data_IF_792320363050
#
_entry.id   IF_792320363050
#
_cell.length_a   1.000
_cell.length_b   1.000
_cell.length_c   1.000
_cell.angle_alpha   90.00
_cell.angle_beta   90.00
_cell.angle_gamma   90.00
#
_symmetry.space_group_name_H-M   'P 1'
#
loop_
_entity.id
_entity.type
_entity.pdbx_description
1 polymer ?
#
# COMPACT_ATOMS: atom_id res chain seq x y z
N UNK A 1 31.61 -8.11 -13.68
CA UNK A 1 30.71 -7.79 -14.55
C UNK A 1 29.87 -8.58 -14.59
N UNK A 2 28.86 -8.40 -13.73
CA UNK A 2 27.22 -9.51 -13.69
C UNK A 2 26.44 -8.41 -14.83
N UNK A 3 26.35 -8.99 -16.01
CA UNK A 3 25.17 -8.33 -16.45
C UNK A 3 23.99 -8.72 -15.86
N UNK A 4 23.10 -7.86 -16.04
CA UNK A 4 21.43 -8.17 -15.47
C UNK A 4 20.74 -8.61 -17.07
N UNK A 5 20.44 -9.64 -16.60
CA UNK A 5 19.68 -10.49 -17.39
C UNK A 5 18.24 -9.47 -17.41
N UNK A 6 18.26 -8.62 -18.83
CA UNK A 6 17.11 -7.77 -19.06
C UNK A 6 16.42 -8.92 -20.40
N UNK A 7 15.49 -9.01 -19.70
CA UNK A 7 14.46 -9.85 -20.65
C UNK A 7 14.29 -8.45 -21.23
N UNK A 8 14.25 -8.81 -22.90
CA UNK A 8 13.73 -8.57 -23.94
C UNK A 8 11.91 -7.93 -23.35
N UNK A 9 11.49 -6.94 -23.49
CA UNK A 9 10.67 -6.17 -23.10
C UNK A 9 9.62 -6.50 -23.55
N UNK A 10 8.81 -7.08 -23.66
CA UNK A 10 7.29 -6.89 -24.34
C UNK A 10 6.61 -6.20 -25.15
N UNK A 11 6.49 -5.60 -26.17
CA UNK A 11 5.57 -4.76 -26.63
C UNK A 11 4.17 -4.27 -26.38
N UNK A 12 3.29 -3.16 -25.50
CA UNK A 12 2.21 -3.28 -25.22
C UNK A 12 1.09 -3.21 -26.52
N UNK A 13 0.60 -3.80 -25.95
CA UNK A 13 -0.73 -3.58 -26.60
C UNK A 13 -2.08 -3.28 -25.76
N UNK A 14 -2.96 -2.00 -25.96
CA UNK A 14 -4.34 -1.37 -25.24
C UNK A 14 -5.52 -2.04 -26.14
N UNK A 15 -6.42 -2.21 -25.57
CA UNK A 15 -8.07 -3.22 -25.40
C UNK A 15 -8.57 -1.44 -26.13
N UNK A 16 -9.20 -1.29 -26.87
CA UNK A 16 -9.73 -0.94 -27.39
C UNK A 16 -11.41 -0.67 -28.17
N UNK A 17 -12.01 0.05 -28.33
CA UNK A 17 -13.21 0.08 -29.04
C UNK A 17 -13.57 0.53 -30.41
N UNK A 18 -14.10 0.25 -31.36
CA UNK A 18 -14.43 0.84 -32.78
C UNK A 18 -15.66 2.04 -32.45
N UNK A 19 -15.35 2.84 -32.23
CA UNK A 19 -16.17 3.82 -32.12
C UNK A 19 -17.86 4.02 -32.95
N UNK A 20 -17.97 2.72 -34.65
CA UNK A 20 -19.00 2.92 -35.03
C UNK A 20 -19.74 2.10 -35.16
N UNK A 21 -18.97 0.56 -34.85
CA UNK A 21 -19.81 -1.03 -34.40
C UNK A 21 -19.36 -1.73 -33.02
N UNK A 22 -19.03 -0.86 -32.25
CA UNK A 22 -18.69 -1.26 -30.61
C UNK A 22 -17.62 -2.51 -31.01
N UNK A 23 -17.43 -2.72 -31.94
CA UNK A 23 -16.23 -4.07 -32.33
C UNK A 23 -14.46 -3.41 -31.15
N UNK A 24 -14.33 -5.03 -30.53
CA UNK A 24 -12.94 -4.58 -30.02
C UNK A 24 -11.99 -5.14 -30.70
N UNK A 25 -10.74 -4.13 -30.54
CA UNK A 25 -9.69 -5.06 -30.93
C UNK A 25 -8.38 -4.19 -29.90
N UNK A 26 -7.13 -4.78 -30.51
CA UNK A 26 -6.32 -4.35 -30.08
C UNK A 26 -5.36 -3.32 -30.68
N UNK A 27 -4.71 -2.15 -30.02
CA UNK A 27 -3.89 -1.15 -30.53
C UNK A 27 -3.18 -1.15 -30.13
N UNK A 28 -1.88 -1.14 -30.87
CA UNK A 28 -0.05 -0.75 -30.40
C UNK A 28 -0.22 0.67 -29.60
N UNK A 29 0.49 0.38 -28.56
CA UNK A 29 0.49 1.45 -27.87
C UNK A 29 2.12 2.57 -28.49
N UNK A 30 2.93 1.84 -29.13
CA UNK A 30 3.63 2.59 -30.08
C UNK A 30 3.32 3.50 -30.61
N UNK A 31 2.35 3.14 -31.82
CA UNK A 31 2.10 3.95 -32.82
C UNK A 31 0.49 3.97 -33.90
N UNK A 32 -0.21 3.52 -32.23
CA UNK A 32 -1.64 3.48 -32.58
C UNK A 32 -2.35 2.83 -33.62
N UNK A 33 -1.31 1.90 -34.07
CA UNK A 33 -2.02 0.81 -35.19
C UNK A 33 -2.65 0.03 -34.64
N UNK A 34 -4.06 -0.62 -35.41
CA UNK A 34 -4.56 -1.81 -35.21
C UNK A 34 -4.02 -2.83 -35.65
N UNK A 35 -3.55 -4.47 -34.27
CA UNK A 35 -3.12 -4.99 -34.60
C UNK A 35 -4.06 -6.17 -34.78
N UNK A 36 -4.79 -6.52 -34.23
CA UNK A 36 -5.45 -7.52 -34.26
C UNK A 36 -7.59 -7.19 -33.50
N UNK A 37 -8.51 -7.78 -34.03
CA UNK A 37 -9.30 -7.92 -33.28
C UNK A 37 -9.43 -8.24 -32.10
N UNK A 38 -10.09 -8.37 -31.23
CA UNK A 38 -10.61 -8.70 -30.00
C UNK A 38 -11.04 -9.91 -29.97
N UNK A 39 -10.74 -11.07 -29.17
CA UNK A 39 -11.12 -12.22 -29.55
C UNK A 39 -10.78 -12.47 -28.21
N UNK A 40 -11.75 -13.38 -26.96
CA UNK A 40 -10.89 -14.10 -25.99
C UNK A 40 -10.19 -14.80 -26.29
N UNK A 41 -10.73 -15.73 -26.80
CA UNK A 41 -9.96 -17.19 -27.15
C UNK A 41 -8.11 -17.13 -27.31
N UNK A 42 -8.06 -15.99 -28.45
CA UNK A 42 -6.36 -15.41 -29.20
C UNK A 42 -5.80 -15.12 -27.95
N UNK A 43 -6.46 -14.22 -26.67
CA UNK A 43 -5.21 -13.71 -25.48
C UNK A 43 -4.34 -14.41 -25.03
N UNK A 44 -4.48 -15.95 -24.61
CA UNK A 44 -3.39 -16.61 -24.64
C UNK A 44 -1.67 -16.65 -25.61
N UNK A 45 -2.60 -16.51 -26.89
CA UNK A 45 -1.41 -17.18 -27.91
C UNK A 45 -1.14 -15.46 -27.72
N UNK A 46 -1.57 -14.32 -27.85
CA UNK A 46 -1.42 -12.58 -27.83
C UNK A 46 -0.27 -12.84 -26.83
N UNK A 47 -0.20 -12.66 -25.19
CA UNK A 47 0.16 -13.02 -24.24
C UNK A 47 1.64 -13.16 -24.45
N UNK A 48 1.86 -13.64 -25.27
CA UNK A 48 3.65 -14.25 -25.36
C UNK A 48 4.05 -14.01 -26.16
N UNK A 49 3.68 -12.85 -26.86
CA UNK A 49 4.46 -11.61 -27.14
C UNK A 49 4.44 -10.53 -27.30
N UNK A 50 3.19 -9.88 -26.35
CA UNK A 50 2.87 -8.33 -26.11
C UNK A 50 2.67 -9.19 -24.43
N UNK A 51 2.39 -7.31 -24.29
CA UNK A 51 2.24 -7.14 -22.79
C UNK A 51 0.54 -6.60 -23.00
N UNK A 52 -0.44 -6.82 -22.40
CA UNK A 52 -1.60 -6.82 -22.85
C UNK A 52 -2.28 -5.66 -21.09
N UNK A 53 -3.00 -4.88 -22.16
CA UNK A 53 -3.41 -3.96 -21.32
C UNK A 53 -4.60 -3.27 -21.30
N UNK A 54 -5.62 -2.59 -20.15
CA UNK A 54 -7.23 -2.21 -20.91
C UNK A 54 -7.32 -0.89 -19.75
N UNK A 55 -8.28 -0.11 -20.09
CA UNK A 55 -8.38 0.31 -19.15
C UNK A 55 -10.07 0.03 -18.37
N UNK A 56 -10.94 0.94 -17.57
CA UNK A 56 -11.98 -0.32 -16.80
C UNK A 56 -13.26 0.23 -17.81
N UNK A 57 -13.24 1.31 -18.72
CA UNK A 57 -14.07 1.26 -19.60
C UNK A 57 -14.45 0.34 -20.55
N UNK A 58 -12.86 0.00 -21.12
CA UNK A 58 -12.95 -1.18 -22.23
C UNK A 58 -12.83 -2.82 -21.46
N UNK A 59 -12.46 -2.51 -20.36
CA UNK A 59 -12.84 -3.76 -20.14
C UNK A 59 -14.67 -3.99 -19.43
N UNK A 60 -15.05 -2.93 -19.26
CA UNK A 60 -16.66 -3.72 -19.52
C UNK A 60 -17.10 -3.73 -20.68
N UNK A 61 -16.99 -3.11 -21.62
CA UNK A 61 -17.23 -3.16 -23.07
C UNK A 61 -16.73 -4.41 -23.63
N UNK A 62 -15.46 -5.27 -23.27
CA UNK A 62 -15.09 -6.57 -23.50
C UNK A 62 -15.88 -7.58 -22.99
N UNK A 63 -16.31 -7.38 -21.30
CA UNK A 63 -17.35 -8.56 -20.61
C UNK A 63 -18.62 -8.58 -21.68
N UNK A 64 -19.18 -7.45 -22.10
CA UNK A 64 -20.39 -7.33 -23.01
C UNK A 64 -20.02 -7.71 -24.41
N UNK A 65 -19.10 -7.81 -24.80
CA UNK A 65 -18.20 -8.46 -26.25
C UNK A 65 -17.90 -9.67 -26.36
N UNK A 66 -17.39 -10.33 -25.35
CA UNK A 66 -17.01 -11.62 -25.42
C UNK A 66 -17.42 -11.94 -23.60
N UNK A 67 -17.92 -13.09 -23.79
CA UNK A 67 -18.20 -13.93 -22.45
C UNK A 67 -16.77 -14.42 -21.73
N UNK A 68 -16.12 -14.67 -22.70
CA UNK A 68 -14.60 -14.90 -22.59
C UNK A 68 -13.59 -15.02 -22.05
N UNK A 69 -14.11 -13.64 -21.82
CA UNK A 69 -13.03 -12.25 -21.45
C UNK A 69 -12.71 -12.72 -20.25
N UNK A 70 -13.99 -13.48 -18.96
CA UNK A 70 -13.46 -13.36 -17.71
C UNK A 70 -12.89 -14.25 -17.37
N UNK A 71 -12.38 -15.19 -18.38
CA UNK A 71 -11.58 -16.20 -17.95
C UNK A 71 -9.79 -15.98 -18.33
N UNK A 72 -9.72 -14.91 -19.22
CA UNK A 72 -8.81 -14.49 -19.98
C UNK A 72 -7.88 -13.20 -19.25
N UNK A 73 -8.73 -12.45 -18.17
CA UNK A 73 -8.15 -11.50 -17.39
C UNK A 73 -6.38 -11.89 -17.18
N UNK A 74 -6.44 -12.95 -16.29
CA UNK A 74 -4.75 -13.21 -15.83
C UNK A 74 -3.32 -13.32 -16.94
N UNK A 75 -4.25 -13.10 -18.30
CA UNK A 75 -2.59 -12.53 -19.32
C UNK A 75 -2.78 -11.13 -19.54
N UNK A 76 -3.88 -10.23 -18.43
CA UNK A 76 -4.13 -8.68 -19.40
C UNK A 76 -2.53 -8.41 -17.23
N UNK A 77 -2.09 -7.54 -18.09
CA UNK A 77 -0.29 -7.12 -17.03
C UNK A 77 -0.95 -5.31 -16.21
N UNK A 78 -1.63 -5.04 -17.45
CA UNK A 78 -2.44 -3.56 -16.45
C UNK A 78 -3.59 -3.23 -16.98
N UNK A 79 -4.45 -2.61 -15.33
CA UNK A 79 -5.53 -2.44 -15.43
C UNK A 79 -5.67 -0.88 -15.40
N UNK A 80 -5.86 -0.14 -15.95
CA UNK A 80 -5.74 1.22 -15.86
C UNK A 80 -7.22 1.91 -15.58
N UNK A 81 -7.23 2.94 -15.02
CA UNK A 81 -8.65 4.38 -14.80
C UNK A 81 -9.68 3.15 -14.54
N UNK A 82 -9.67 2.57 -13.50
CA UNK A 82 -10.84 1.47 -12.59
C UNK A 82 -11.47 1.93 -11.48
N UNK A 83 -12.66 1.85 -11.51
CA UNK A 83 -13.25 2.33 -10.89
C UNK A 83 -13.39 1.40 -9.68
N UNK A 84 -13.36 1.78 -8.19
CA UNK A 84 -13.76 0.58 -7.04
C UNK A 84 -14.46 -0.75 -7.36
N UNK A 85 -15.50 -0.89 -7.81
CA UNK A 85 -15.88 -1.63 -8.33
C UNK A 85 -15.44 -2.64 -9.33
N UNK A 86 -14.96 -2.08 -10.39
CA UNK A 86 -14.06 -2.62 -11.56
C UNK A 86 -12.95 -3.51 -10.90
N UNK A 87 -12.28 -3.15 -9.48
CA UNK A 87 -11.15 -3.47 -9.13
C UNK A 87 -11.81 -4.61 -8.64
N UNK A 88 -12.69 -4.69 -8.10
CA UNK A 88 -13.35 -5.96 -7.49
C UNK A 88 -13.63 -7.11 -8.44
N UNK A 89 -14.04 -6.59 -9.44
CA UNK A 89 -14.50 -7.61 -10.43
C UNK A 89 -13.37 -8.12 -11.09
N UNK A 90 -12.78 -7.52 -11.05
CA UNK A 90 -11.23 -8.42 -11.82
C UNK A 90 -11.02 -9.39 -10.85
N UNK A 91 -10.43 -9.11 -9.16
CA UNK A 91 -10.55 -10.34 -8.69
C UNK A 91 -11.42 -11.05 -8.48
N UNK A 92 -12.64 -10.87 -8.46
CA UNK A 92 -13.39 -11.93 -8.71
C UNK A 92 -13.71 -12.89 -9.96
N UNK A 93 -13.40 -12.17 -10.62
CA UNK A 93 -13.05 -13.25 -12.40
C UNK A 93 -11.59 -13.88 -12.17
N UNK A 94 -10.77 -13.32 -11.39
CA UNK A 94 -9.56 -14.09 -10.88
C UNK A 94 -9.96 -15.71 -10.34
N UNK A 95 -10.93 -15.43 -9.08
CA UNK A 95 -10.88 -16.63 -8.49
C UNK A 95 -11.73 -16.78 -9.21
N UNK A 96 -12.98 -16.91 -9.48
CA UNK A 96 -13.78 -18.25 -10.76
C UNK A 96 -12.79 -18.81 -11.47
N UNK A 97 -11.70 -18.20 -11.84
CA UNK A 97 -10.91 -19.49 -12.96
C UNK A 97 -9.57 -20.33 -11.91
N UNK A 98 -9.78 -19.96 -10.21
CA UNK A 98 -9.39 -20.38 -9.28
C UNK A 98 -7.78 -19.77 -8.92
N UNK A 99 -7.40 -18.64 -9.10
CA UNK A 99 -6.65 -18.10 -9.09
C UNK A 99 -6.51 -17.67 -7.35
N UNK A 100 -5.87 -17.58 -6.94
CA UNK A 100 -5.79 -16.64 -5.73
C UNK A 100 -4.54 -15.61 -5.65
N UNK A 101 -5.54 -14.45 -4.71
CA UNK A 101 -5.35 -12.89 -5.49
C UNK A 101 -4.67 -12.03 -3.99
N UNK A 102 -3.58 -11.55 -4.38
CA UNK A 102 -2.88 -10.53 -3.16
C UNK A 102 -3.54 -9.24 -4.06
N UNK A 103 -4.28 -8.18 -3.06
CA UNK A 103 -4.45 -7.13 -3.65
C UNK A 103 -3.33 -5.60 -2.13
N UNK A 104 -2.59 -5.27 -2.82
CA UNK A 104 -1.86 -4.24 -2.71
C UNK A 104 -2.43 -2.84 -3.04
N UNK A 105 -3.09 -1.75 -1.62
CA UNK A 105 -3.11 -0.68 -2.69
C UNK A 105 -3.52 0.45 -0.97
N UNK A 106 -3.37 1.83 -1.10
CA UNK A 106 -3.06 2.48 -0.11
C UNK A 106 -4.26 3.66 0.25
N UNK A 107 -5.75 3.37 -0.48
CA UNK A 107 -6.76 4.35 -0.16
C UNK A 107 -8.19 3.56 -0.58
N UNK A 108 -9.05 4.36 0.16
CA UNK A 108 -10.47 4.43 0.30
C UNK A 108 -10.98 3.32 -1.03
N UNK A 109 -10.40 4.04 -2.29
CA UNK A 109 -10.68 3.44 -3.43
C UNK A 109 -10.10 1.81 -3.96
N UNK A 110 -9.48 1.44 -2.53
CA UNK A 110 -9.07 -0.26 -3.06
C UNK A 110 -9.92 -1.12 -1.87
N UNK A 111 -10.48 -0.57 -0.73
CA UNK A 111 -10.84 -1.19 -0.05
C UNK A 111 -12.12 -2.15 -0.48
N UNK A 112 -12.74 -2.44 -1.38
CA UNK A 112 -13.16 -3.43 -1.39
C UNK A 112 -12.52 -4.45 -2.12
N UNK A 113 -11.59 -4.09 -3.05
CA UNK A 113 -10.86 -4.82 -3.71
C UNK A 113 -10.00 -5.94 -2.79
N UNK A 114 -9.70 -4.97 -2.00
CA UNK A 114 -8.72 -5.02 -0.70
C UNK A 114 -9.27 -6.31 0.19
N UNK A 115 -10.70 -6.34 0.72
CA UNK A 115 -11.62 -6.70 0.94
C UNK A 115 -11.83 -8.42 0.47
N UNK A 116 -11.79 -8.15 -1.08
CA UNK A 116 -12.34 -9.16 -1.64
C UNK A 116 -11.15 -10.21 -1.87
N UNK A 117 -9.61 -9.85 -1.97
CA UNK A 117 -8.75 -10.71 -2.08
C UNK A 117 -8.39 -11.74 -1.30
N UNK A 118 -7.81 -13.07 -1.48
CA UNK A 118 -7.76 -13.48 -0.57
C UNK A 118 -6.42 -13.10 0.43
N UNK A 119 -5.43 -12.11 0.01
CA UNK A 119 -4.53 -11.57 0.98
C UNK A 119 -4.79 -9.69 0.75
N UNK A 120 -5.51 -9.00 1.37
CA UNK A 120 -5.15 -7.21 1.58
C UNK A 120 -4.11 -7.04 2.26
N UNK A 121 -3.22 -5.88 1.70
CA UNK A 121 -2.88 -5.04 2.44
C UNK A 121 -2.35 -4.23 1.85
N UNK A 122 -2.74 -3.52 2.99
CA UNK A 122 -3.24 -1.60 3.07
C UNK A 122 -1.72 -0.59 3.07
N UNK A 123 -1.41 -0.03 2.38
CA UNK A 123 0.00 0.66 2.87
C UNK A 123 -0.42 2.22 2.89
N UNK A 124 -0.87 2.47 4.38
CA UNK A 124 -0.66 3.86 5.01
C UNK A 124 0.24 4.90 4.70
N UNK A 125 0.00 5.78 4.14
CA UNK A 125 0.57 7.08 3.67
C UNK A 125 0.83 7.46 5.43
N UNK A 126 1.74 7.58 6.17
CA UNK A 126 2.20 8.32 7.30
C UNK A 126 1.32 7.90 8.49
N UNK A 127 2.10 7.60 9.44
CA UNK A 127 1.79 6.96 10.85
C UNK A 127 1.18 8.45 11.61
N UNK A 128 -0.21 7.92 11.61
CA UNK A 128 -1.54 8.02 12.73
C UNK A 128 -2.92 8.83 11.92
N UNK A 129 -3.75 7.97 11.33
CA UNK A 129 -4.92 8.30 11.62
C UNK A 129 -5.98 7.19 11.82
N UNK A 130 -5.28 6.00 12.69
CA UNK A 130 -6.61 4.89 12.39
C UNK A 130 -7.96 5.52 12.93
N UNK A 131 -8.81 5.95 11.81
CA UNK A 131 -10.29 6.47 12.40
C UNK A 131 -10.85 5.70 11.30
N UNK A 132 -11.09 3.90 11.24
CA UNK A 132 -12.53 3.38 10.42
C UNK A 132 -13.02 3.81 11.43
N UNK A 133 -14.70 4.75 11.45
CA UNK A 133 -15.80 4.40 11.95
C UNK A 133 -16.27 5.44 11.33
N UNK A 134 -17.00 5.54 9.97
CA UNK A 134 -18.16 6.81 9.42
C UNK A 134 -19.37 6.16 9.98
N UNK A 135 -20.18 6.95 10.82
CA UNK A 135 -21.50 6.84 10.98
C UNK A 135 -21.69 7.88 11.97
N UNK A 136 -23.11 8.59 11.69
CA UNK A 136 -23.44 9.79 12.36
C UNK A 136 -23.94 10.02 13.87
N UNK A 137 -23.90 8.82 14.99
CA UNK A 137 -23.45 8.26 16.08
C UNK A 137 -22.24 9.60 16.60
N UNK A 138 -21.18 9.58 15.87
CA UNK A 138 -19.78 10.03 16.42
C UNK A 138 -19.70 10.77 17.25
N UNK A 139 -20.65 12.03 17.59
CA UNK A 139 -20.14 13.03 18.51
C UNK A 139 -20.35 13.05 19.63
N UNK A 140 -21.74 11.70 20.41
CA UNK A 140 -21.66 11.24 21.88
C UNK A 140 -20.55 10.75 22.14
N UNK A 141 -19.89 9.49 21.98
CA UNK A 141 -18.96 8.72 22.24
C UNK A 141 -17.31 9.41 21.98
N UNK A 142 -17.31 10.37 21.05
CA UNK A 142 -16.37 11.20 21.34
C UNK A 142 -15.94 12.15 23.12
N UNK A 143 -16.70 12.61 23.59
CA UNK A 143 -16.97 12.47 24.68
C UNK A 143 -16.46 12.04 26.09
N UNK A 144 -16.77 10.44 25.86
CA UNK A 144 -16.57 9.12 26.88
C UNK A 144 -15.81 8.59 26.15
N UNK A 145 -14.98 8.89 24.91
CA UNK A 145 -13.72 8.05 24.72
C UNK A 145 -12.49 9.16 24.85
N UNK A 146 -12.68 10.30 24.58
CA UNK A 146 -11.86 11.68 25.55
C UNK A 146 -11.29 11.35 26.91
N UNK A 147 -12.19 11.10 27.71
CA UNK A 147 -12.07 10.82 29.02
C UNK A 147 -11.40 9.08 29.04
N UNK A 148 -11.98 7.95 28.56
CA UNK A 148 -11.17 6.96 28.68
C UNK A 148 -9.99 6.90 28.35
N UNK A 149 -9.43 7.17 27.12
CA UNK A 149 -8.39 7.44 26.66
C UNK A 149 -7.41 8.51 27.17
N UNK A 150 -7.58 9.21 27.67
CA UNK A 150 -6.81 9.83 29.46
C UNK A 150 -6.52 8.85 30.51
N UNK A 151 -6.94 7.95 30.93
CA UNK A 151 -6.76 6.64 31.46
C UNK A 151 -6.22 5.13 30.96
N UNK A 152 -5.93 5.40 29.57
CA UNK A 152 -5.34 4.28 28.79
C UNK A 152 -4.47 4.88 28.12
N UNK A 153 -3.18 4.62 28.61
CA UNK A 153 -1.97 5.41 27.23
C UNK A 153 -1.94 4.46 26.51
N UNK A 154 -1.24 4.95 25.77
CA UNK A 154 -0.82 4.44 24.23
C UNK A 154 -0.38 3.79 24.05
N UNK A 155 -1.31 3.30 22.95
CA UNK A 155 -0.68 1.79 21.94
C UNK A 155 -0.87 2.26 20.71
N UNK A 156 0.55 2.27 20.27
CA UNK A 156 0.83 2.73 18.66
C UNK A 156 1.53 1.70 18.43
N UNK A 157 1.54 0.94 17.17
CA UNK A 157 2.41 -0.34 16.56
C UNK A 157 3.89 -0.28 16.09
N UNK A 158 4.06 0.90 15.74
CA UNK A 158 5.69 1.64 14.92
C UNK A 158 5.85 2.62 15.60
N UNK A 159 7.37 2.33 16.51
CA UNK A 159 8.29 3.70 16.91
C UNK A 159 8.97 4.39 16.05
N UNK A 160 7.90 5.13 15.23
CA UNK A 160 8.08 6.62 14.06
C UNK A 160 8.12 7.62 14.99
N UNK A 161 9.27 8.77 15.11
CA UNK A 161 8.74 10.00 15.40
C UNK A 161 8.10 10.32 14.46
N UNK A 162 7.08 11.24 15.45
CA UNK A 162 5.83 12.20 14.25
C UNK A 162 6.77 13.01 13.51
N UNK A 163 6.41 13.27 12.30
CA UNK A 163 6.59 14.49 11.42
C UNK A 163 6.41 15.85 11.87
N UNK A 164 5.49 15.64 12.67
CA UNK A 164 5.66 17.35 13.62
C UNK A 164 7.08 17.91 14.76
N UNK A 165 6.71 16.13 15.19
CA UNK A 165 8.17 16.34 15.93
C UNK A 165 9.62 16.56 15.42
N UNK A 166 9.52 16.33 14.45
CA UNK A 166 10.57 16.18 13.28
C UNK A 166 11.04 18.02 13.06
N UNK A 167 9.87 18.14 12.35
CA UNK A 167 9.98 19.71 12.09
C UNK A 167 10.13 20.54 13.35
N UNK A 168 9.28 20.20 14.05
CA UNK A 168 9.92 21.49 15.33
C UNK A 168 11.46 21.14 15.96
N UNK A 169 12.22 20.03 15.30
CA UNK A 169 13.47 19.99 15.53
C UNK A 169 14.13 20.88 14.34
N UNK A 170 13.71 21.02 13.32
CA UNK A 170 14.37 21.92 12.16
C UNK A 170 14.17 23.33 12.58
N UNK A 171 13.46 24.11 13.37
CA UNK A 171 13.61 25.00 13.93
C UNK A 171 13.85 25.68 14.97
N UNK A 172 14.72 24.40 15.80
CA UNK A 172 15.37 24.16 17.37
C UNK A 172 16.70 24.63 17.39
N UNK A 173 16.71 25.55 18.36
CA UNK A 173 18.67 25.83 18.36
C UNK A 173 19.37 24.36 18.95
N UNK A 174 20.22 24.21 18.18
CA UNK A 174 21.11 22.85 18.36
C UNK A 174 21.43 22.39 19.87
N UNK A 175 21.70 23.51 21.01
CA UNK A 175 21.45 23.08 22.25
C UNK A 175 20.70 21.90 22.95
N UNK A 176 19.73 22.68 22.45
CA UNK A 176 17.92 21.59 22.67
C UNK A 176 17.88 20.39 22.35
N UNK A 177 18.12 20.51 20.79
CA UNK A 177 18.57 19.07 19.97
C UNK A 177 19.35 18.45 20.81
N UNK A 178 20.40 18.62 21.29
CA UNK A 178 21.74 17.74 21.51
C UNK A 178 21.28 17.41 23.28
N UNK A 179 20.42 17.79 24.50
CA UNK A 179 19.60 18.12 25.40
C UNK A 179 18.55 17.29 25.07
N UNK A 180 17.72 16.72 24.30
CA UNK A 180 17.27 15.52 23.50
C UNK A 180 17.31 14.58 23.57
N UNK A 181 18.77 14.16 22.55
CA UNK A 181 19.37 13.24 22.08
C UNK A 181 19.98 12.71 23.67
N UNK A 182 20.31 13.42 24.68
CA UNK A 182 21.51 12.87 25.72
C UNK A 182 19.88 12.06 26.77
N UNK A 183 18.59 12.99 26.52
CA UNK A 183 17.62 12.22 27.34
C UNK A 183 17.50 11.49 26.43
N UNK A 184 17.94 10.30 25.47
CA UNK A 184 17.46 9.25 24.75
C UNK A 184 18.49 8.22 25.46
N UNK A 185 19.85 8.48 26.35
CA UNK A 185 20.79 7.94 26.54
C UNK A 185 22.05 8.10 26.06
N UNK A 186 22.28 8.83 24.68
CA UNK A 186 22.60 8.87 23.97
C UNK A 186 24.00 10.34 23.94
N UNK A 187 25.25 10.39 24.35
CA UNK A 187 26.16 11.58 24.36
C UNK A 187 26.06 11.91 23.39
N UNK A 188 25.80 13.07 22.42
CA UNK A 188 26.17 13.74 21.35
C UNK A 188 27.89 14.02 21.15
N UNK A 189 28.19 14.22 22.15
CA UNK A 189 29.84 15.04 21.88
C UNK A 189 30.77 13.64 22.14
N UNK A 190 29.91 11.99 21.90
CA UNK A 190 30.78 11.20 21.23
C UNK A 190 30.92 11.19 19.35
N UNK A 191 30.40 11.99 18.91
CA UNK A 191 30.30 12.28 17.56
C UNK A 191 30.60 13.38 17.37
N UNK A 192 32.23 13.71 17.15
CA UNK A 192 32.79 14.47 16.59
C UNK A 192 32.38 15.24 15.18
N UNK A 193 31.97 14.34 14.61
CA UNK A 193 32.29 14.25 12.98
C UNK A 193 30.67 14.53 12.78
N UNK A 194 29.77 14.79 13.77
CA UNK A 194 28.08 15.25 13.49
C UNK A 194 28.29 16.87 14.05
N UNK A 195 29.10 17.77 12.88
CA UNK A 195 28.96 19.25 13.12
C UNK A 195 27.59 20.26 12.46
N UNK A 196 26.81 19.45 11.72
CA UNK A 196 25.23 19.82 10.98
C UNK A 196 24.21 19.97 12.19
N UNK A 197 23.41 20.25 12.19
CA UNK A 197 22.24 20.81 12.44
C UNK A 197 21.67 19.27 12.07
N UNK A 198 21.59 19.38 10.69
CA UNK A 198 20.81 18.01 10.04
C UNK A 198 20.83 16.64 10.67
N UNK A 199 22.25 16.46 10.91
CA UNK A 199 23.00 15.50 11.57
C UNK A 199 22.77 15.15 13.00
N UNK A 200 22.58 16.36 13.56
CA UNK A 200 21.67 16.02 14.88
C UNK A 200 20.59 15.17 15.28
N UNK A 201 19.62 15.95 14.08
CA UNK A 201 18.28 15.74 14.16
C UNK A 201 17.70 14.38 13.33
N UNK A 202 18.36 13.53 12.53
CA UNK A 202 19.08 12.37 12.10
C UNK A 202 19.25 11.59 13.47
N UNK A 203 20.69 11.72 14.42
CA UNK A 203 20.91 10.94 15.41
C UNK A 203 19.66 10.81 16.56
N UNK A 204 19.18 11.85 16.49
CA UNK A 204 17.87 11.91 17.27
C UNK A 204 16.45 11.02 16.71
N UNK A 205 16.23 11.45 15.77
CA UNK A 205 15.32 10.08 15.01
C UNK A 205 15.36 8.76 15.24
N UNK A 206 16.86 8.62 15.08
CA UNK A 206 17.48 6.86 14.95
C UNK A 206 17.14 6.72 16.28
N UNK A 207 17.73 7.22 17.33
CA UNK A 207 17.74 7.34 18.93
C UNK A 207 16.26 6.97 19.42
N UNK A 208 15.84 7.75 19.09
CA UNK A 208 13.86 7.90 19.78
C UNK A 208 13.39 6.55 18.83
N UNK A 209 14.12 6.27 17.93
CA UNK A 209 13.29 4.88 17.13
C UNK A 209 13.32 3.76 18.13
N UNK A 210 14.89 3.48 18.10
CA UNK A 210 15.39 2.49 19.18
C UNK A 210 14.88 2.62 20.69
N UNK A 211 14.98 3.72 21.56
CA UNK A 211 14.43 3.49 22.57
C UNK A 211 13.18 3.24 22.52
N UNK A 212 12.07 3.45 21.72
CA UNK A 212 10.48 3.12 21.33
C UNK A 212 10.66 1.31 20.73
N UNK A 213 11.34 0.89 20.36
CA UNK A 213 11.45 -0.52 19.71
C UNK A 213 12.02 -1.04 20.95
N UNK A 214 12.44 -0.83 21.61
CA UNK A 214 13.42 -1.46 23.02
C UNK A 214 12.61 -1.63 24.07
N UNK A 215 11.19 -0.43 23.96
CA UNK A 215 10.52 -0.44 25.29
C UNK A 215 8.57 -1.20 24.88
N UNK A 216 9.20 -1.47 23.74
CA UNK A 216 7.61 -2.38 22.87
C UNK A 216 8.12 -3.86 23.10
N UNK A 217 9.43 -4.20 23.25
CA UNK A 217 9.87 -5.36 22.78
C UNK A 217 9.78 -5.72 24.62
N UNK A 218 10.09 -5.24 25.34
CA UNK A 218 10.18 -5.31 26.91
C UNK A 218 8.96 -5.13 27.40
N UNK A 219 7.81 -4.74 27.21
CA UNK A 219 6.29 -5.10 27.45
C UNK A 219 5.58 -5.81 26.45
N UNK A 220 6.21 -6.48 24.97
CA UNK A 220 6.04 -7.86 24.19
C UNK A 220 6.26 -8.89 25.34
N UNK A 221 7.54 -8.80 25.72
CA UNK A 221 7.56 -9.83 26.73
C UNK A 221 7.53 -10.18 28.22
N UNK A 222 6.96 -9.11 28.85
CA UNK A 222 5.62 -9.16 29.45
C UNK A 222 4.48 -9.41 29.84
N UNK A 223 3.97 -9.12 28.53
CA UNK A 223 2.27 -9.11 28.18
C UNK A 223 2.53 -11.16 27.69
N UNK A 224 3.61 -11.50 27.10
CA UNK A 224 3.88 -13.34 26.76
C UNK A 224 4.24 -14.02 27.87
N UNK A 225 4.43 -13.35 28.82
CA UNK A 225 4.47 -14.00 29.82
C UNK A 225 3.44 -14.01 31.36
N UNK A 226 2.34 -13.11 30.85
CA UNK A 226 1.20 -12.92 31.77
C UNK A 226 0.52 -13.99 31.33
N UNK A 227 -0.05 -14.03 29.82
CA UNK A 227 -0.45 -14.56 28.92
C UNK A 227 -0.37 -16.35 29.51
N UNK A 228 1.03 -17.09 29.34
CA UNK A 228 1.27 -17.88 29.54
C UNK A 228 1.07 -18.58 31.06
N UNK A 229 0.66 -17.58 32.03
CA UNK A 229 0.22 -17.98 33.00
C UNK A 229 -1.24 -18.27 33.18
N UNK A 230 -1.74 -17.98 32.77
CA UNK A 230 -3.51 -17.60 32.71
C UNK A 230 -3.63 -18.46 32.03
N UNK A 231 -3.46 -19.32 31.40
CA UNK A 231 -3.36 -20.03 30.46
C UNK A 231 -3.20 -21.52 31.25
N UNK A 232 -2.40 -21.96 32.66
CA UNK A 232 -1.87 -22.87 33.27
C UNK A 232 -2.60 -22.77 34.79
N UNK A 233 -3.62 -22.06 34.58
CA UNK A 233 -4.49 -22.36 36.13
C UNK A 233 -5.76 -22.51 35.60
#
# INVERSE_FOLDING_TARGET
GTQSGVADKKPLLMLEQHPTDNTMYWQSYHDDSMVETFVAETVPELSKRYDLATTGKNLANAFEYDAGTKKVLWYFKIFARMTPDAKETVIECLHSVGHICLMCGDGANDVGALKQADVGVALLSGFGDLNVDKGEDGNKKKKEAEEKQKKLGSLNPTAIVPRNELEALKVMPVMFIKARIKALGVNPDKYPDLTEKEDLIELYRIKATEVAIAKHEQKNKVAKTKLTKVELQ
#
